data_IF_611325305125
#
_entry.id   IF_611325305125
#
_cell.length_a   1.000
_cell.length_b   1.000
_cell.length_c   1.000
_cell.angle_alpha   90.00
_cell.angle_beta   90.00
_cell.angle_gamma   90.00
#
_symmetry.space_group_name_H-M   'P 1'
#
loop_
_entity.id
_entity.type
_entity.pdbx_description
1 polymer ?
#
# COMPACT_ATOMS: atom_id res chain seq x y z
N UNK A 1 -19.28 -15.56 -2.21
CA UNK A 1 -17.83 -14.99 -1.51
C UNK A 1 -16.92 -14.26 -2.19
N UNK A 2 -16.52 -14.09 -3.22
CA UNK A 2 -15.51 -13.72 -4.17
C UNK A 2 -15.99 -11.92 -4.53
N UNK A 3 -17.24 -11.72 -4.43
CA UNK A 3 -17.78 -10.23 -4.63
C UNK A 3 -17.92 -9.95 -3.19
N UNK A 4 -18.20 -10.76 -2.13
CA UNK A 4 -18.34 -10.11 -0.25
C UNK A 4 -16.40 -9.59 -0.28
N UNK A 5 -15.46 -10.33 -0.87
CA UNK A 5 -13.75 -10.27 -0.59
C UNK A 5 -13.66 -8.66 -0.90
N UNK A 6 -14.37 -8.45 -2.25
CA UNK A 6 -13.78 -7.61 -3.17
C UNK A 6 -14.64 -6.15 -2.38
N UNK A 7 -15.85 -6.10 -1.98
CA UNK A 7 -16.59 -5.19 -1.23
C UNK A 7 -15.97 -4.75 -0.07
N UNK A 8 -15.23 -5.80 0.77
CA UNK A 8 -14.59 -5.49 1.99
C UNK A 8 -13.63 -5.56 2.40
N UNK A 9 -12.67 -5.52 1.06
CA UNK A 9 -11.51 -4.91 0.64
C UNK A 9 -11.50 -3.09 0.12
N UNK A 10 -12.71 -2.85 -0.35
CA UNK A 10 -13.07 -1.70 -0.68
C UNK A 10 -13.25 -0.90 0.36
N UNK A 11 -14.18 -1.15 1.17
CA UNK A 11 -14.69 -0.73 2.77
C UNK A 11 -13.38 -0.30 3.51
N UNK A 12 -13.16 -1.34 3.76
CA UNK A 12 -11.17 -1.61 4.03
C UNK A 12 -10.23 -0.08 3.50
N UNK A 13 -10.14 -0.28 2.22
CA UNK A 13 -9.05 0.77 1.63
C UNK A 13 -9.59 1.96 1.46
N UNK A 14 -10.86 2.80 1.78
CA UNK A 14 -11.41 3.60 1.87
C UNK A 14 -11.15 3.90 3.46
N UNK A 15 -11.15 3.33 4.25
CA UNK A 15 -10.62 3.84 5.72
C UNK A 15 -9.17 4.05 5.57
N UNK A 16 -8.81 3.19 4.88
CA UNK A 16 -7.19 2.88 4.69
C UNK A 16 -6.72 4.61 4.27
N UNK A 17 -7.31 5.07 3.12
CA UNK A 17 -7.15 6.27 2.40
C UNK A 17 -6.97 7.46 3.77
N UNK A 18 -7.86 7.09 4.52
CA UNK A 18 -8.24 8.58 5.35
C UNK A 18 -7.62 8.14 6.86
N UNK A 19 -6.97 6.95 7.03
CA UNK A 19 -5.40 6.96 8.09
C UNK A 19 -4.47 7.32 7.85
N UNK A 20 -4.05 6.90 6.22
CA UNK A 20 -2.85 7.58 5.72
C UNK A 20 -3.08 9.05 5.63
N UNK A 21 -4.05 9.50 4.79
CA UNK A 21 -4.14 11.20 5.08
C UNK A 21 -4.08 11.72 6.53
N UNK A 22 -4.56 11.17 7.50
CA UNK A 22 -4.51 12.04 8.94
C UNK A 22 -3.32 11.30 9.76
N UNK A 23 -2.27 10.49 8.92
CA UNK A 23 -1.02 10.17 9.57
C UNK A 23 -0.08 11.53 10.22
N UNK A 24 0.28 11.17 11.47
CA UNK A 24 1.68 12.52 11.60
C UNK A 24 2.96 12.46 11.48
N UNK A 25 3.07 12.74 10.70
CA UNK A 25 3.96 13.27 10.09
C UNK A 25 4.69 12.52 8.38
N UNK A 26 5.40 11.82 8.20
CA UNK A 26 6.01 11.00 7.22
C UNK A 26 5.23 9.75 7.00
N UNK A 27 4.99 9.59 5.59
CA UNK A 27 4.57 7.79 5.57
C UNK A 27 5.95 7.12 4.94
N UNK A 28 6.36 6.33 5.23
CA UNK A 28 7.74 5.63 4.68
C UNK A 28 7.04 4.16 4.20
N UNK A 29 7.45 4.29 3.09
CA UNK A 29 7.43 3.13 2.02
C UNK A 29 8.36 1.98 1.74
N UNK A 30 7.59 0.75 1.74
CA UNK A 30 8.96 -0.59 1.51
C UNK A 30 8.00 -0.91 0.00
N UNK A 31 8.70 -1.27 -0.95
CA UNK A 31 8.54 -1.65 -2.06
C UNK A 31 9.37 -2.89 -2.11
N UNK A 32 8.82 -4.04 -2.52
CA UNK A 32 8.95 -5.71 -2.81
C UNK A 32 9.30 -5.78 -3.86
N UNK A 33 9.98 -6.14 -4.66
CA UNK A 33 9.66 -6.75 -6.09
C UNK A 33 10.29 -8.07 -6.06
N UNK A 34 9.94 -9.42 -6.66
CA UNK A 34 9.92 -10.32 -6.73
C UNK A 34 9.62 -11.01 -7.84
N UNK A 35 10.17 -12.37 -8.52
CA UNK A 35 9.46 -13.35 -9.41
C UNK A 35 9.16 -14.31 -9.02
N UNK A 36 7.78 -14.95 -8.77
CA UNK A 36 7.22 -16.03 -8.17
C UNK A 36 7.82 -17.31 -9.23
N UNK A 37 7.40 -18.62 -8.77
CA UNK A 37 8.39 -19.84 -9.19
C UNK A 37 7.82 -19.62 -10.90
N UNK A 38 6.55 -19.55 -11.35
CA UNK A 38 5.84 -19.17 -12.42
C UNK A 38 6.57 -17.87 -13.08
N UNK A 39 7.61 -17.55 -12.58
CA UNK A 39 8.23 -16.32 -13.53
C UNK A 39 7.32 -15.17 -13.90
N UNK A 40 6.36 -15.07 -13.13
CA UNK A 40 5.15 -13.97 -12.89
C UNK A 40 5.86 -12.69 -11.59
N UNK A 41 6.47 -11.63 -12.85
CA UNK A 41 6.76 -10.59 -11.51
C UNK A 41 5.76 -10.03 -10.52
N UNK A 42 5.99 -9.51 -9.21
CA UNK A 42 5.09 -9.13 -8.64
C UNK A 42 5.73 -7.83 -7.68
N UNK A 43 5.10 -6.18 -7.69
CA UNK A 43 5.59 -5.55 -6.66
C UNK A 43 4.29 -5.66 -5.52
N UNK A 44 4.82 -5.87 -4.43
CA UNK A 44 4.46 -5.33 -3.29
C UNK A 44 4.98 -4.18 -2.81
N UNK A 45 3.72 -2.88 -2.02
CA UNK A 45 4.13 -1.71 -1.34
C UNK A 45 3.52 -1.59 -0.38
N UNK A 46 3.90 -1.67 0.76
CA UNK A 46 3.91 -1.07 2.69
C UNK A 46 3.57 -0.18 3.19
N UNK A 47 2.99 0.70 3.15
CA UNK A 47 2.78 1.83 4.13
C UNK A 47 3.30 1.89 5.36
N UNK A 48 4.20 2.58 6.28
CA UNK A 48 4.45 2.60 7.45
C UNK A 48 4.36 4.05 7.86
N UNK A 49 3.38 4.60 8.60
CA UNK A 49 3.02 5.72 9.75
C UNK A 49 2.99 5.90 11.12
N UNK A 50 3.27 7.33 11.85
CA UNK A 50 2.78 7.38 12.92
C UNK A 50 1.12 7.42 12.94
N UNK A 51 0.32 6.99 14.07
CA UNK A 51 -0.50 7.47 14.40
C UNK A 51 -0.86 7.64 15.94
N UNK A 52 -2.28 8.68 16.24
CA UNK A 52 -2.39 8.91 17.70
C UNK A 52 -3.44 8.05 18.11
N UNK A 53 -2.89 7.73 19.08
CA UNK A 53 -4.33 6.33 19.85
C UNK A 53 -5.50 7.68 20.40
N UNK A 54 -6.48 8.14 20.16
CA UNK A 54 -6.98 9.03 20.62
C UNK A 54 -7.88 8.21 21.39
N UNK A 55 -7.75 7.22 22.69
CA UNK A 55 -8.21 6.52 23.73
C UNK A 55 -6.97 6.75 24.77
N UNK A 56 -6.04 7.06 23.94
CA UNK A 56 -4.50 6.69 25.10
C UNK A 56 -3.57 7.30 24.91
N UNK A 57 -3.56 8.61 24.39
CA UNK A 57 -2.82 9.65 23.83
C UNK A 57 -1.05 9.38 23.91
N UNK A 58 -1.14 8.16 23.22
CA UNK A 58 -0.08 7.15 22.69
C UNK A 58 0.37 7.46 21.04
N UNK A 59 1.50 7.31 20.65
CA UNK A 59 1.41 7.28 19.23
C UNK A 59 1.54 6.10 18.85
N UNK A 60 1.43 5.61 18.09
CA UNK A 60 1.93 4.05 17.14
C UNK A 60 2.25 3.84 15.83
N UNK A 61 3.04 2.70 15.72
CA UNK A 61 3.44 2.62 14.44
C UNK A 61 2.03 1.60 13.75
N UNK A 62 1.91 2.54 12.77
CA UNK A 62 0.65 1.77 11.99
C UNK A 62 1.28 0.87 10.31
N UNK A 63 0.90 0.02 10.00
CA UNK A 63 1.44 -0.59 8.76
C UNK A 63 0.28 -1.29 7.92
N UNK A 64 0.09 -0.93 6.44
CA UNK A 64 -0.52 -1.64 5.99
C UNK A 64 0.11 -1.77 4.62
N UNK A 65 -0.57 -3.01 4.13
CA UNK A 65 -0.25 -3.23 2.25
C UNK A 65 -1.47 -2.70 1.27
N UNK A 66 -0.31 -1.50 1.02
CA UNK A 66 -1.44 -0.46 -0.36
C UNK A 66 -1.52 -1.08 -1.33
N UNK A 67 -0.89 -2.13 -1.81
CA UNK A 67 -0.59 -2.45 -3.26
C UNK A 67 -0.32 -3.96 -2.92
N UNK A 68 -0.47 -5.02 -3.90
CA UNK A 68 -0.27 -5.84 -4.49
C UNK A 68 -0.41 -6.02 -5.81
N UNK A 69 0.98 -5.80 -6.58
CA UNK A 69 0.37 -5.66 -7.84
C UNK A 69 1.06 -6.85 -9.07
N UNK A 70 0.98 -7.45 -9.94
CA UNK A 70 1.41 -8.37 -11.18
C UNK A 70 2.60 -7.36 -11.69
N UNK A 71 3.42 -7.20 -12.07
CA UNK A 71 4.61 -6.10 -12.30
C UNK A 71 4.76 -6.89 -13.53
N UNK A 72 4.47 -7.08 -14.77
CA UNK A 72 4.72 -7.47 -16.02
C UNK A 72 5.90 -6.50 -16.71
N UNK A 73 6.62 -7.26 -17.58
CA UNK A 73 7.77 -6.35 -18.71
C UNK A 73 9.07 -5.90 -17.90
N UNK A 74 9.71 -4.86 -18.26
CA UNK A 74 10.74 -4.25 -18.10
C UNK A 74 10.79 -3.92 -16.59
N UNK A 75 11.99 -4.30 -15.48
CA UNK A 75 12.91 -4.07 -14.21
C UNK A 75 13.14 -2.52 -14.64
N UNK A 76 12.77 -1.76 -15.17
CA UNK A 76 13.91 -0.85 -15.19
C UNK A 76 13.45 0.35 -14.11
N UNK A 77 14.44 1.21 -13.86
CA UNK A 77 14.05 2.16 -12.61
C UNK A 77 13.00 3.34 -12.51
N UNK A 78 12.75 3.75 -14.04
CA UNK A 78 11.77 4.26 -14.61
C UNK A 78 10.50 3.54 -14.40
N UNK A 79 10.52 2.07 -15.28
CA UNK A 79 9.18 1.33 -15.00
C UNK A 79 8.52 0.92 -13.35
N UNK A 80 9.40 0.78 -12.73
CA UNK A 80 9.25 1.04 -11.29
C UNK A 80 8.79 2.20 -10.64
N UNK A 81 9.16 2.95 -10.84
CA UNK A 81 8.84 4.29 -10.43
C UNK A 81 7.90 4.74 -11.17
N UNK A 82 7.22 4.76 -12.05
CA UNK A 82 5.89 5.16 -12.56
C UNK A 82 4.80 4.14 -11.87
N UNK A 83 5.11 2.75 -11.89
CA UNK A 83 3.80 2.21 -11.37
C UNK A 83 3.63 2.52 -9.83
N UNK A 84 4.87 2.96 -9.15
CA UNK A 84 5.05 2.88 -7.85
C UNK A 84 4.42 3.91 -7.68
N UNK A 85 4.17 5.29 -8.55
CA UNK A 85 3.98 6.41 -8.37
C UNK A 85 1.86 6.31 -8.70
N UNK A 86 1.55 5.39 -9.43
CA UNK A 86 0.44 5.38 -9.91
C UNK A 86 -0.58 4.56 -8.81
N UNK A 87 0.40 3.27 -8.62
CA UNK A 87 0.08 2.72 -6.88
C UNK A 87 -0.35 3.85 -5.09
N UNK A 88 0.22 4.87 -5.35
CA UNK A 88 0.33 5.74 -4.25
C UNK A 88 -1.35 6.49 -4.72
N UNK A 89 -1.09 7.31 -5.68
CA UNK A 89 -1.77 7.99 -6.44
C UNK A 89 -3.52 7.37 -5.86
N UNK A 90 -3.44 6.40 -6.22
CA UNK A 90 -4.77 5.03 -5.70
C UNK A 90 -4.64 4.76 -4.41
N UNK A 91 -4.09 5.12 -3.39
CA UNK A 91 -3.80 5.34 -2.15
C UNK A 91 -4.18 6.34 -1.57
N UNK A 92 -3.60 7.55 -2.32
CA UNK A 92 -3.81 8.85 -2.23
C UNK A 92 -3.07 9.54 -1.13
N UNK A 93 -1.87 8.84 -1.58
CA UNK A 93 -0.67 9.70 -1.26
C UNK A 93 0.62 9.22 -2.33
#
# INVERSE_FOLDING_TARGET
>A
LRELIIKAWRDYFTVLKCDLANSLGQISLTADIWTDKNRRPFLATTAHWIASDENSATFRLKVALIAFHYFPGSHTGENIANTLLRLLDRAGI
#
